data_IF_478695308351
#
_entry.id   IF_478695308351
#
_cell.length_a   1.000
_cell.length_b   1.000
_cell.length_c   1.000
_cell.angle_alpha   90.00
_cell.angle_beta   90.00
_cell.angle_gamma   90.00
#
_symmetry.space_group_name_H-M   'P 1'
#
loop_
_entity.id
_entity.type
_entity.pdbx_description
1 polymer ?
#
# COMPACT_ATOMS: atom_id res chain seq x y z
N UNK A 1 22.02 -10.39 -3.30
CA UNK A 1 21.30 -9.50 -1.71
C UNK A 1 21.49 -8.00 -2.58
N UNK A 2 20.08 -7.63 -2.71
CA UNK A 2 20.55 -6.31 -2.66
C UNK A 2 19.53 -5.56 -1.35
N UNK A 3 20.52 -4.94 -0.86
CA UNK A 3 20.18 -4.09 -0.17
C UNK A 3 19.45 -2.31 -0.38
N UNK A 4 18.11 -2.78 0.33
CA UNK A 4 17.47 -1.30 -0.16
C UNK A 4 17.24 -0.39 1.18
N UNK A 5 18.42 -0.35 1.97
CA UNK A 5 19.05 0.88 2.78
C UNK A 5 19.14 1.85 1.69
N UNK A 6 18.19 2.85 1.42
CA UNK A 6 19.18 4.09 1.05
C UNK A 6 19.86 4.50 2.07
N UNK A 7 21.20 4.84 1.42
CA UNK A 7 22.42 5.35 2.56
C UNK A 7 21.81 6.30 3.50
N UNK A 8 21.69 7.24 4.45
CA UNK A 8 21.73 8.24 5.51
C UNK A 8 21.76 9.53 4.50
N UNK A 9 22.78 9.43 3.76
CA UNK A 9 22.94 10.74 2.96
C UNK A 9 21.89 11.40 1.29
N UNK A 10 21.23 9.82 1.36
CA UNK A 10 20.10 10.25 0.14
C UNK A 10 18.77 10.52 0.79
N UNK A 11 18.51 10.17 1.97
CA UNK A 11 17.48 10.66 2.59
C UNK A 11 17.46 12.30 3.04
N UNK A 12 18.74 13.12 2.91
CA UNK A 12 18.95 13.95 3.42
C UNK A 12 18.57 15.11 2.41
N UNK A 13 18.41 15.06 1.11
CA UNK A 13 18.03 15.20 0.10
C UNK A 13 16.66 15.14 -0.56
N UNK A 14 15.91 15.17 0.45
CA UNK A 14 14.36 15.06 -0.12
C UNK A 14 13.91 16.16 0.82
N UNK A 15 13.33 17.24 0.21
CA UNK A 15 12.33 18.28 0.51
C UNK A 15 11.52 17.84 1.09
N UNK A 16 10.62 18.65 1.57
CA UNK A 16 9.30 18.44 2.37
C UNK A 16 8.59 17.93 0.81
N UNK A 17 7.59 16.63 1.45
CA UNK A 17 7.31 15.60 0.40
C UNK A 17 5.77 16.66 0.04
N UNK A 18 5.74 16.62 -1.45
CA UNK A 18 4.69 17.49 -2.25
C UNK A 18 3.00 16.88 -1.78
N UNK A 19 1.94 17.67 -1.34
CA UNK A 19 0.68 17.66 -1.82
C UNK A 19 0.30 16.56 -2.44
N UNK A 20 0.72 16.58 -3.52
CA UNK A 20 -0.17 15.56 -4.76
C UNK A 20 0.79 14.36 -4.31
N UNK A 21 1.30 13.61 -3.62
CA UNK A 21 1.85 12.45 -2.98
C UNK A 21 0.22 11.64 -2.78
N UNK A 22 -0.54 12.73 -2.14
CA UNK A 22 -1.55 12.17 -1.28
C UNK A 22 -2.72 11.90 -2.34
N UNK A 23 -2.25 12.11 -3.69
CA UNK A 23 -3.38 12.13 -4.88
C UNK A 23 -3.49 10.80 -5.53
N UNK A 24 -3.90 9.80 -4.52
CA UNK A 24 -3.26 8.47 -5.48
C UNK A 24 -4.27 7.70 -6.63
N UNK A 25 -5.68 7.94 -6.14
CA UNK A 25 -6.77 8.10 -7.28
C UNK A 25 -6.82 9.03 -8.45
N UNK A 26 -6.19 9.94 -7.77
CA UNK A 26 -6.66 11.20 -9.08
C UNK A 26 -5.37 10.77 -10.16
N UNK A 27 -4.09 10.45 -9.72
CA UNK A 27 -2.82 10.18 -10.99
C UNK A 27 -2.98 8.64 -10.95
N UNK A 28 -3.36 7.82 -10.40
CA UNK A 28 -4.31 5.99 -10.91
C UNK A 28 -5.34 5.46 -10.57
N UNK A 29 -6.21 6.08 -11.26
CA UNK A 29 -7.75 6.17 -10.66
C UNK A 29 -7.91 4.45 -11.55
N UNK A 30 -6.87 3.34 -9.94
CA UNK A 30 -6.84 1.71 -10.33
C UNK A 30 -8.67 1.87 -9.46
N UNK A 31 -8.93 0.21 -10.35
CA UNK A 31 -10.44 0.30 -9.51
C UNK A 31 -9.93 -0.59 -7.71
N UNK A 32 -10.92 0.00 -7.14
CA UNK A 32 -10.67 -0.63 -5.76
C UNK A 32 -10.80 -2.07 -5.37
N UNK A 33 -10.13 -2.87 -4.57
CA UNK A 33 -10.54 -4.51 -4.35
C UNK A 33 -12.00 -4.68 -3.78
N UNK A 34 -13.07 -5.27 -4.38
CA UNK A 34 -14.31 -6.07 -3.96
C UNK A 34 -14.17 -6.39 -2.85
N UNK A 35 -13.82 -6.14 -1.24
CA UNK A 35 -13.94 -6.88 -0.07
C UNK A 35 -14.65 -7.59 0.19
N UNK A 36 -15.95 -6.92 0.15
CA UNK A 36 -17.06 -8.00 0.30
C UNK A 36 -17.51 -9.75 -0.19
N UNK A 37 -16.51 -9.68 -0.95
CA UNK A 37 -16.21 -11.27 -1.37
C UNK A 37 -16.04 -12.04 -0.32
N UNK A 38 -15.51 -11.36 0.76
CA UNK A 38 -15.06 -11.96 1.87
C UNK A 38 -15.68 -11.94 3.01
N UNK A 39 -17.37 -11.70 2.89
CA UNK A 39 -18.51 -11.03 3.51
C UNK A 39 -18.67 -12.36 4.49
N UNK A 40 -18.36 -13.63 4.19
CA UNK A 40 -19.18 -15.26 4.30
C UNK A 40 -17.84 -15.15 5.48
N UNK A 41 -17.00 -14.76 5.47
CA UNK A 41 -15.92 -14.66 6.68
C UNK A 41 -15.25 -13.87 7.87
N UNK A 42 -15.49 -12.73 6.86
CA UNK A 42 -15.56 -11.64 7.81
C UNK A 42 -16.25 -10.48 8.25
N UNK A 43 -17.94 -10.71 7.84
CA UNK A 43 -19.08 -9.70 8.15
C UNK A 43 -18.70 -9.17 9.66
N UNK A 44 -17.99 -10.24 10.45
CA UNK A 44 -18.47 -9.91 11.36
C UNK A 44 -16.78 -9.75 12.82
N UNK A 45 -16.10 -9.08 11.94
CA UNK A 45 -14.69 -8.70 11.94
C UNK A 45 -14.49 -7.54 12.59
N UNK A 46 -15.46 -6.28 13.03
CA UNK A 46 -15.49 -4.85 13.31
C UNK A 46 -15.75 -4.31 12.27
N UNK A 47 -16.06 -2.86 12.43
CA UNK A 47 -16.21 -1.75 11.50
C UNK A 47 -14.98 -0.90 11.21
N UNK A 48 -13.98 -1.26 11.55
CA UNK A 48 -12.60 -0.43 11.77
C UNK A 48 -11.87 -1.16 10.49
N UNK A 49 -11.02 -0.54 9.52
CA UNK A 49 -10.54 -1.11 8.39
C UNK A 49 -9.50 -1.95 8.85
N UNK A 50 -8.77 -1.60 9.97
CA UNK A 50 -7.35 -2.33 10.43
C UNK A 50 -8.42 -3.75 10.46
N UNK A 51 -9.28 -3.67 11.77
CA UNK A 51 -9.79 -5.54 11.85
C UNK A 51 -10.46 -6.25 10.89
N UNK A 52 -11.09 -5.22 9.71
CA UNK A 52 -11.93 -5.65 8.42
C UNK A 52 -10.64 -6.36 7.75
N UNK A 53 -9.43 -5.74 7.44
CA UNK A 53 -8.45 -6.03 6.27
C UNK A 53 -7.82 -7.53 7.10
N UNK A 54 -7.27 -7.06 8.81
CA UNK A 54 -6.86 -8.35 9.65
C UNK A 54 -7.60 -9.96 8.91
N UNK A 55 -8.49 -9.69 9.35
CA UNK A 55 -9.58 -11.09 8.84
C UNK A 55 -9.25 -11.19 7.40
N UNK A 56 -9.42 -10.54 6.60
CA UNK A 56 -9.39 -11.40 5.30
C UNK A 56 -7.52 -11.67 4.80
N UNK A 57 -6.75 -11.12 4.93
CA UNK A 57 -5.66 -11.84 5.41
C UNK A 57 -5.32 -12.97 6.05
N UNK A 58 -5.99 -13.22 6.75
CA UNK A 58 -6.47 -14.02 8.07
C UNK A 58 -6.91 -15.46 7.23
N UNK A 59 -8.13 -14.61 6.98
CA UNK A 59 -8.70 -16.00 5.87
C UNK A 59 -8.80 -16.53 4.51
N UNK A 60 -7.17 -15.90 3.72
CA UNK A 60 -6.90 -15.50 2.44
C UNK A 60 -5.58 -16.34 3.01
N UNK A 61 -5.15 -16.53 4.18
CA UNK A 61 -3.85 -16.92 4.56
C UNK A 61 -2.88 -16.20 3.79
N UNK A 62 -3.12 -14.83 3.32
CA UNK A 62 -1.70 -13.70 3.54
C UNK A 62 -1.53 -13.33 3.90
N UNK A 63 -1.16 -13.81 5.52
CA UNK A 63 -0.06 -13.52 6.63
C UNK A 63 0.01 -14.91 7.32
N UNK A 64 1.47 -14.87 7.82
CA UNK A 64 2.00 -15.85 8.71
C UNK A 64 2.57 -14.77 9.76
N UNK A 65 1.66 -14.99 11.09
CA UNK A 65 1.76 -14.29 11.78
C UNK A 65 1.85 -12.80 11.40
N UNK A 66 2.75 -11.32 11.85
CA UNK A 66 2.82 -10.22 10.82
C UNK A 66 3.65 -10.23 9.58
N UNK A 67 4.36 -11.62 9.07
CA UNK A 67 4.71 -11.73 7.75
C UNK A 67 3.67 -11.92 6.07
N UNK A 68 3.75 -10.91 5.30
CA UNK A 68 3.48 -11.51 4.19
C UNK A 68 3.78 -12.78 3.50
N UNK A 69 2.81 -13.37 3.29
CA UNK A 69 3.21 -14.53 2.44
C UNK A 69 2.88 -14.57 0.92
N UNK A 70 4.06 -13.99 -0.19
CA UNK A 70 3.46 -13.13 -0.99
C UNK A 70 2.84 -14.73 -2.38
N UNK A 71 3.35 -15.50 -1.68
CA UNK A 71 2.58 -16.55 -2.57
C UNK A 71 0.92 -17.08 -2.46
N UNK A 72 0.11 -16.38 -1.65
CA UNK A 72 -0.90 -16.04 -1.17
C UNK A 72 -1.47 -14.65 -1.82
N UNK A 73 -0.68 -13.93 -2.02
CA UNK A 73 -0.79 -12.75 -1.51
C UNK A 73 -2.15 -12.44 -3.48
N UNK A 74 -1.45 -13.16 -4.59
CA UNK A 74 -2.03 -13.37 -5.65
C UNK A 74 -3.57 -13.27 -5.53
N UNK A 75 -3.74 -14.91 -5.01
CA UNK A 75 -5.09 -15.68 -5.09
C UNK A 75 -5.81 -14.65 -4.44
N UNK A 76 -5.60 -13.90 -3.18
CA UNK A 76 -6.06 -12.96 -2.34
C UNK A 76 -6.96 -12.14 -3.38
N UNK A 77 -6.33 -11.40 -3.96
CA UNK A 77 -6.55 -10.29 -4.77
C UNK A 77 -7.04 -11.00 -6.29
N UNK A 78 -7.39 -12.01 -6.57
CA UNK A 78 -7.85 -12.61 -7.79
C UNK A 78 -9.50 -12.85 -7.17
N UNK A 79 -9.76 -13.31 -5.86
CA UNK A 79 -10.64 -13.25 -5.50
C UNK A 79 -11.76 -11.62 -5.43
N UNK A 80 -11.10 -10.53 -5.04
CA UNK A 80 -11.53 -9.16 -5.12
C UNK A 80 -11.62 -8.35 -6.08
N UNK A 81 -10.89 -8.77 -7.60
CA UNK A 81 -10.45 -7.82 -8.52
C UNK A 81 -10.85 -9.03 -9.85
N UNK A 82 -11.50 -8.24 -10.77
CA UNK A 82 -11.58 -9.00 -11.99
C UNK A 82 -10.88 -8.69 -13.32
N UNK A 83 -10.16 -7.82 -13.02
CA UNK A 83 -9.21 -7.02 -14.17
C UNK A 83 -7.38 -7.36 -13.86
N UNK A 84 -6.68 -8.35 -14.82
CA UNK A 84 -6.01 -8.99 -14.55
C UNK A 84 -4.70 -7.81 -14.36
N UNK A 85 -4.66 -6.30 -15.26
CA UNK A 85 -3.36 -5.59 -14.96
C UNK A 85 -3.47 -5.11 -13.90
N UNK A 86 -4.78 -4.63 -13.27
CA UNK A 86 -4.69 -4.57 -11.74
C UNK A 86 -4.09 -5.35 -10.52
N UNK A 87 -4.76 -6.62 -10.93
CA UNK A 87 -4.01 -7.32 -10.07
C UNK A 87 -2.39 -7.53 -9.75
N UNK A 88 -1.98 -7.54 -11.07
CA UNK A 88 -0.55 -7.75 -11.38
C UNK A 88 0.31 -5.94 -10.43
N UNK A 89 -0.27 -5.59 -10.89
CA UNK A 89 -0.11 -4.34 -10.57
C UNK A 89 0.20 -4.47 -8.58
N UNK A 90 -0.85 -4.59 -8.04
CA UNK A 90 -1.21 -4.42 -6.60
C UNK A 90 -0.36 -6.21 -6.08
N UNK A 91 -0.30 -6.99 -7.02
CA UNK A 91 0.62 -8.03 -6.20
C UNK A 91 2.52 -8.07 -5.98
N UNK A 92 2.68 -7.20 -7.10
CA UNK A 92 4.05 -6.27 -7.57
C UNK A 92 3.98 -5.69 -6.34
N UNK A 93 2.96 -4.37 -6.06
CA UNK A 93 3.44 -3.69 -5.43
C UNK A 93 3.46 -4.28 -3.29
N UNK A 94 2.46 -5.25 -2.81
CA UNK A 94 2.64 -6.00 -1.87
C UNK A 94 3.84 -6.55 -1.59
N UNK A 95 4.61 -6.87 -2.73
CA UNK A 95 6.13 -7.92 -2.75
C UNK A 95 7.22 -6.30 -2.65
N UNK A 96 6.44 -5.54 -3.03
CA UNK A 96 7.76 -4.05 -2.88
C UNK A 96 7.83 -3.58 -1.56
N UNK A 97 6.53 -3.79 -0.57
CA UNK A 97 6.20 -3.23 0.52
C UNK A 97 6.31 -3.89 1.69
N UNK A 98 6.72 -5.49 1.64
CA UNK A 98 6.62 -6.74 2.56
C UNK A 98 7.91 -6.72 3.37
N UNK A 99 8.91 -6.28 2.80
CA UNK A 99 10.07 -6.02 3.89
C UNK A 99 10.01 -4.82 4.07
N UNK A 100 9.62 -3.57 3.56
CA UNK A 100 9.20 -2.21 4.33
C UNK A 100 8.59 -2.16 5.91
N UNK A 101 6.53 -2.65 5.44
CA UNK A 101 5.59 -2.24 6.37
C UNK A 101 6.47 -3.34 7.48
N UNK A 102 6.91 -4.42 7.52
CA UNK A 102 7.51 -5.22 8.64
C UNK A 102 8.43 -4.36 9.28
N UNK A 103 9.79 -4.14 8.32
CA UNK A 103 10.92 -3.75 9.32
C UNK A 103 10.43 -1.83 9.72
N UNK A 104 9.75 -1.44 9.04
CA UNK A 104 8.95 0.18 10.08
C UNK A 104 8.19 0.10 10.39
N UNK A 105 7.45 -0.94 10.59
CA UNK A 105 6.10 -0.95 11.20
C UNK A 105 5.75 -0.03 12.50
N UNK A 106 6.60 0.28 14.09
CA UNK A 106 6.59 1.15 14.84
C UNK A 106 6.72 2.58 14.52
N UNK A 107 7.53 2.96 13.18
CA UNK A 107 7.67 4.16 12.80
C UNK A 107 6.01 4.73 12.01
N UNK A 108 5.73 3.20 11.17
CA UNK A 108 3.67 3.48 10.88
C UNK A 108 2.72 3.69 11.69
N UNK A 109 3.25 2.81 12.88
CA UNK A 109 2.37 3.50 14.13
C UNK A 109 1.86 4.26 14.78
N UNK A 110 3.30 4.99 14.31
CA UNK A 110 3.37 6.70 15.46
C UNK A 110 3.21 7.64 14.74
N UNK A 111 2.70 7.29 13.00
CA UNK A 111 2.80 8.55 12.44
C UNK A 111 1.13 7.94 12.01
N UNK A 112 0.64 6.95 11.69
CA UNK A 112 -0.69 6.73 11.18
C UNK A 112 -1.53 6.88 12.54
N UNK A 113 -3.46 7.56 11.77
CA UNK A 113 -4.54 7.49 12.46
C UNK A 113 -5.10 6.61 12.44
N UNK A 114 -5.02 5.36 11.66
CA UNK A 114 -5.69 4.12 11.98
C UNK A 114 -5.81 3.67 13.20
N UNK A 115 -7.22 3.68 13.48
CA UNK A 115 -7.43 3.20 15.05
C UNK A 115 -6.40 1.60 14.90
N UNK A 116 -6.47 1.34 16.18
CA UNK A 116 -5.10 0.33 16.65
C UNK A 116 -5.80 -0.87 17.18
N UNK A 117 -7.25 -0.88 17.35
CA UNK A 117 -7.78 -1.60 17.59
C UNK A 117 -8.17 -3.49 17.44
N UNK A 118 -7.24 -3.55 16.26
CA UNK A 118 -6.71 -4.59 15.77
C UNK A 118 -5.23 -4.52 15.02
N UNK A 119 -4.70 -5.52 15.05
CA UNK A 119 -3.41 -5.07 14.29
C UNK A 119 -3.26 -4.48 13.04
N UNK A 120 -2.52 -3.65 12.56
CA UNK A 120 -2.66 -3.11 11.58
C UNK A 120 -1.86 -3.47 10.35
N UNK A 121 -1.20 -4.69 10.67
CA UNK A 121 -0.03 -4.68 9.30
C UNK A 121 -0.57 -5.55 8.23
N UNK A 122 -1.75 -5.87 8.28
CA UNK A 122 -2.85 -6.00 6.86
C UNK A 122 -3.21 -4.79 6.62
N UNK A 123 -3.40 -3.75 7.25
CA UNK A 123 -3.68 -2.27 6.91
C UNK A 123 -2.69 -1.45 5.72
N UNK A 124 -1.46 -1.51 6.70
CA UNK A 124 -0.23 -0.90 6.37
C UNK A 124 0.23 -1.64 5.06
N UNK A 125 0.68 -2.64 5.19
CA UNK A 125 0.50 -3.58 3.69
C UNK A 125 -0.22 -3.02 2.26
N UNK A 126 -1.83 -2.72 2.67
CA UNK A 126 -2.75 -2.86 1.84
C UNK A 126 -2.43 -0.66 1.55
N UNK A 127 -2.27 -0.05 2.45
CA UNK A 127 -2.20 1.45 1.96
C UNK A 127 -0.50 1.50 1.66
N UNK A 128 0.35 0.96 1.54
CA UNK A 128 1.78 0.57 0.99
C UNK A 128 1.94 0.17 -0.31
N UNK A 129 0.61 -0.83 -0.35
CA UNK A 129 0.55 -1.75 -1.80
C UNK A 129 -0.03 -0.71 -2.64
N UNK A 130 -1.29 0.15 -2.04
CA UNK A 130 -2.08 1.40 -2.98
C UNK A 130 -1.33 2.51 -3.21
N UNK A 131 -0.74 3.64 -2.56
CA UNK A 131 0.79 4.33 -2.73
C UNK A 131 1.55 3.80 -3.49
N UNK A 132 1.94 2.63 -3.75
CA UNK A 132 2.93 2.29 -4.75
C UNK A 132 2.54 2.41 -5.86
N UNK A 133 1.26 2.70 -6.13
CA UNK A 133 0.66 2.89 -7.94
C UNK A 133 0.81 4.36 -8.35
N UNK A 134 1.32 5.44 -7.72
CA UNK A 134 2.11 6.40 -7.63
C UNK A 134 3.45 6.27 -8.68
N UNK A 135 3.97 5.02 -8.38
CA UNK A 135 5.32 4.87 -9.43
C UNK A 135 5.04 3.37 -10.16
N UNK A 136 4.14 2.77 -10.15
CA UNK A 136 3.81 1.43 -11.00
C UNK A 136 2.35 1.22 -11.00
N UNK A 137 2.19 2.42 -11.59
CA UNK A 137 0.25 2.27 -12.20
C UNK A 137 0.30 1.64 -13.92
N UNK A 138 -0.70 1.04 -13.52
CA UNK A 138 -0.74 0.37 -15.02
C UNK A 138 -0.87 1.53 -16.25
N UNK A 139 -0.28 1.62 -17.31
CA UNK A 139 0.29 2.37 -18.33
C UNK A 139 -0.90 3.14 -19.05
N UNK A 140 -2.37 2.59 -18.93
CA UNK A 140 -3.34 2.70 -19.62
C UNK A 140 -4.22 4.00 -18.31
N UNK A 141 -3.94 3.46 -16.78
CA UNK A 141 -5.16 4.14 -15.88
C UNK A 141 -3.95 5.70 -15.44
N UNK A 142 -2.61 5.47 -15.54
CA UNK A 142 -1.86 6.56 -15.19
C UNK A 142 -2.19 7.80 -16.02
N UNK A 143 -2.22 9.11 -15.06
CA UNK A 143 -2.71 10.55 -15.69
C UNK A 143 -1.60 10.84 -16.44
N UNK A 144 -1.16 10.34 -17.29
CA UNK A 144 -0.18 11.28 -17.89
C UNK A 144 0.55 12.56 -18.34
N UNK A 145 -0.79 13.40 -18.56
CA UNK A 145 -0.69 15.12 -19.07
C UNK A 145 -1.43 15.73 -17.61
N UNK A 146 -1.45 14.96 -16.48
CA UNK A 146 -1.27 15.92 -15.01
C UNK A 146 0.29 16.40 -14.61
N UNK A 147 0.48 17.39 -14.73
CA UNK A 147 2.01 17.76 -14.11
C UNK A 147 1.59 17.23 -12.48
N UNK A 148 0.77 17.66 -11.51
CA UNK A 148 0.52 17.50 -10.47
C UNK A 148 1.02 15.69 -9.88
N UNK A 149 1.05 14.96 -10.83
CA UNK A 149 1.00 13.62 -11.03
C UNK A 149 2.18 13.32 -11.44
N UNK A 150 3.07 13.47 -12.07
CA UNK A 150 4.34 13.67 -12.79
C UNK A 150 5.19 13.85 -11.89
N UNK A 151 5.01 15.07 -11.21
CA UNK A 151 5.74 15.24 -10.22
C UNK A 151 6.06 14.49 -8.52
N UNK A 152 4.31 14.13 -8.24
CA UNK A 152 3.93 12.99 -7.71
C UNK A 152 5.01 11.64 -7.81
N UNK A 153 4.87 11.34 -8.92
CA UNK A 153 5.64 10.02 -9.40
C UNK A 153 7.78 10.31 -8.96
N UNK A 154 7.97 11.37 -9.77
CA UNK A 154 9.49 11.46 -9.99
C UNK A 154 9.29 11.94 -8.20
N UNK A 155 8.72 12.71 -7.56
CA UNK A 155 9.57 12.60 -6.17
C UNK A 155 9.10 11.31 -5.32
N UNK A 156 7.74 10.50 -5.77
CA UNK A 156 8.10 9.34 -4.91
C UNK A 156 9.30 8.27 -5.59
N UNK A 157 9.53 8.28 -6.33
CA UNK A 157 10.87 7.86 -6.96
C UNK A 157 12.08 7.37 -6.42
N UNK A 158 12.46 9.10 -6.05
CA UNK A 158 13.71 9.44 -5.70
C UNK A 158 13.27 9.74 -4.07
N UNK A 159 12.47 10.06 -3.03
CA UNK A 159 11.83 10.24 -1.91
C UNK A 159 10.50 9.07 -1.43
N UNK A 160 10.62 7.86 -1.90
CA UNK A 160 10.06 7.33 -1.17
C UNK A 160 9.24 6.95 0.59
N UNK A 161 10.44 6.90 1.23
CA UNK A 161 10.24 6.91 2.44
C UNK A 161 9.13 8.48 3.27
N UNK A 162 9.96 9.46 2.90
CA UNK A 162 8.81 10.86 3.17
C UNK A 162 7.91 10.92 2.53
N UNK A 163 7.56 10.50 1.05
CA UNK A 163 6.23 10.24 0.97
C UNK A 163 5.50 9.98 1.14
N UNK A 164 5.66 8.33 1.77
CA UNK A 164 4.89 7.33 1.89
C UNK A 164 4.36 8.17 3.63
N UNK A 165 5.23 8.21 4.48
CA UNK A 165 5.05 8.72 5.45
C UNK A 165 4.03 9.77 5.69
N UNK A 166 4.39 10.90 4.61
CA UNK A 166 3.29 12.28 4.37
C UNK A 166 1.92 11.59 4.02
N UNK A 167 1.84 10.47 3.08
CA UNK A 167 0.85 9.65 2.66
C UNK A 167 -0.38 8.87 3.89
N UNK A 168 0.49 8.32 4.89
CA UNK A 168 0.25 7.65 6.02
C UNK A 168 -0.09 8.34 6.87
N UNK A 169 0.23 9.79 7.03
CA UNK A 169 -0.54 10.71 8.60
C UNK A 169 -1.47 11.28 8.05
N UNK A 170 -2.08 11.31 6.81
CA UNK A 170 -3.73 11.82 6.25
C UNK A 170 -4.43 10.82 5.66
N UNK A 171 -4.01 9.69 6.35
CA UNK A 171 -5.03 8.20 6.18
C UNK A 171 -5.12 7.94 7.29
#
# INVERSE_FOLDING_TARGET
>A
MLSWTLPPLKAAKCKAAPKSVQNVQICCPAPMPKWGVYNSECRDSGQQPSCRLACIFNASAALQGFRLRLPRVRPMLERAFSHHPTIDAYAANFGNCSSLVYSKYQELTGVSRQSDACDRHALFYSLCAYFRLMQHCPPGLWQRNNKMCQEARSYTRNCFWPAFKRFMNNT
#
